data_IF_602963727675
#
_entry.id   IF_602963727675
#
_cell.length_a   1.000
_cell.length_b   1.000
_cell.length_c   1.000
_cell.angle_alpha   90.00
_cell.angle_beta   90.00
_cell.angle_gamma   90.00
#
_symmetry.space_group_name_H-M   'P 1'
#
loop_
_entity.id
_entity.type
_entity.pdbx_description
1 polymer ?
#
# COMPACT_ATOMS: atom_id res chain seq x y z
N UNK A 1 -11.68 -3.73 3.49
CA UNK A 1 -10.57 -2.73 3.14
C UNK A 1 -10.98 -2.88 1.46
N UNK A 2 -11.47 -3.94 1.06
CA UNK A 2 -11.85 -3.92 -0.28
C UNK A 2 -12.73 -2.65 -0.77
N UNK A 3 -14.20 -2.03 0.38
CA UNK A 3 -14.69 -1.17 -0.37
C UNK A 3 -14.46 0.33 0.24
N UNK A 4 -13.26 0.60 1.03
CA UNK A 4 -12.41 1.52 1.18
C UNK A 4 -12.13 2.06 -0.08
N UNK A 5 -11.30 0.90 -0.52
CA UNK A 5 -10.70 1.61 -2.13
C UNK A 5 -11.52 1.53 -3.14
N UNK A 6 -12.24 0.95 -3.17
CA UNK A 6 -13.13 0.78 -4.38
C UNK A 6 -13.82 2.11 -4.12
N UNK A 7 -14.60 2.49 -2.90
CA UNK A 7 -14.85 3.94 -3.16
C UNK A 7 -13.96 5.06 -3.44
N UNK A 8 -12.97 4.90 -3.00
CA UNK A 8 -11.56 5.73 -3.57
C UNK A 8 -11.55 5.94 -4.98
N UNK A 9 -11.12 4.46 -5.18
CA UNK A 9 -11.40 4.97 -6.87
C UNK A 9 -12.44 5.32 -7.42
N UNK A 10 -13.52 4.77 -7.13
CA UNK A 10 -14.60 5.75 -8.00
C UNK A 10 -15.01 6.75 -7.95
N UNK A 11 -14.72 7.77 -6.65
CA UNK A 11 -14.18 9.16 -6.42
C UNK A 11 -13.23 9.78 -7.23
N UNK A 12 -12.38 9.26 -7.03
CA UNK A 12 -11.23 9.22 -8.45
C UNK A 12 -10.81 8.75 -9.81
N UNK A 13 -11.78 8.26 -10.15
CA UNK A 13 -11.64 7.52 -11.49
C UNK A 13 -11.45 8.47 -12.66
N UNK A 14 -11.77 10.10 -12.16
CA UNK A 14 -11.21 10.42 -13.55
C UNK A 14 -9.51 11.10 -13.73
N UNK A 15 -9.13 10.88 -12.61
CA UNK A 15 -7.40 11.58 -12.08
C UNK A 15 -6.80 9.76 -12.45
N UNK A 16 -7.48 8.55 -12.34
CA UNK A 16 -6.72 7.03 -12.12
C UNK A 16 -6.10 6.79 -13.24
N UNK A 17 -5.08 6.22 -13.95
CA UNK A 17 -4.97 5.26 -14.66
C UNK A 17 -5.44 3.96 -15.38
N UNK A 18 -6.12 3.76 -16.23
CA UNK A 18 -7.79 2.63 -16.48
C UNK A 18 -6.67 1.68 -16.53
N UNK A 19 -5.17 1.59 -16.60
CA UNK A 19 -4.29 0.26 -16.65
C UNK A 19 -3.96 -0.29 -15.49
N UNK A 20 -4.23 0.49 -14.37
CA UNK A 20 -3.39 0.64 -12.38
C UNK A 20 -4.10 -1.04 -11.97
N UNK A 21 -2.83 -1.28 -12.31
CA UNK A 21 -2.59 -2.76 -11.38
C UNK A 21 -3.48 -2.65 -9.93
N UNK A 22 -3.64 -1.29 -9.10
CA UNK A 22 -4.67 -1.18 -8.23
C UNK A 22 -5.76 -0.77 -9.01
N UNK A 23 -6.48 -1.64 -9.81
CA UNK A 23 -7.98 -0.98 -9.95
C UNK A 23 -8.81 -1.80 -9.62
N UNK A 24 -9.64 -2.23 -8.72
CA UNK A 24 -10.47 -2.24 -8.10
C UNK A 24 -10.45 -4.21 -8.44
N UNK A 25 -10.36 -4.48 -9.62
CA UNK A 25 -10.11 -5.99 -9.75
C UNK A 25 -8.83 -6.81 -9.42
N UNK A 26 -8.27 -6.01 -9.68
CA UNK A 26 -6.85 -6.65 -9.50
C UNK A 26 -5.84 -6.26 -8.39
N UNK A 27 -6.68 -5.67 -7.26
CA UNK A 27 -6.09 -5.50 -5.98
C UNK A 27 -6.17 -6.22 -4.88
N UNK A 28 -5.04 -7.00 -4.20
CA UNK A 28 -4.72 -7.81 -3.24
C UNK A 28 -4.32 -6.62 -2.27
N UNK A 29 -5.08 -6.56 -1.32
CA UNK A 29 -4.32 -6.00 0.09
C UNK A 29 -3.33 -6.47 0.90
N UNK A 30 -2.53 -5.61 0.56
CA UNK A 30 -1.11 -6.24 1.34
C UNK A 30 0.08 -5.51 1.69
N UNK A 31 0.43 -5.23 2.33
CA UNK A 31 1.68 -4.63 3.51
C UNK A 31 2.89 -5.26 2.71
N UNK A 32 3.39 -3.91 2.31
CA UNK A 32 5.07 -4.61 1.77
C UNK A 32 5.56 -4.32 3.40
N UNK A 33 6.27 -5.60 3.68
CA UNK A 33 7.43 -5.45 4.35
C UNK A 33 8.51 -5.38 4.36
N UNK A 34 9.44 -5.57 2.76
CA UNK A 34 10.54 -5.44 2.63
C UNK A 34 10.55 -5.71 0.59
N UNK A 35 11.42 -4.54 0.57
CA UNK A 35 11.37 -4.06 -0.60
C UNK A 35 12.86 -4.14 -1.76
N UNK A 36 13.22 -4.05 -2.82
CA UNK A 36 14.12 -3.79 -3.12
C UNK A 36 15.53 -4.66 -2.83
N UNK A 37 15.01 -6.10 -2.43
CA UNK A 37 15.89 -6.90 -1.86
C UNK A 37 16.46 -7.77 -3.36
N UNK A 38 17.99 -7.50 -3.21
CA UNK A 38 19.07 -8.75 -3.96
C UNK A 38 18.33 -9.74 -4.76
N UNK A 39 18.67 -10.39 -5.68
CA UNK A 39 17.88 -11.67 -5.70
C UNK A 39 18.29 -12.74 -4.74
N UNK A 40 19.73 -12.71 -5.22
CA UNK A 40 20.49 -13.55 -4.19
C UNK A 40 20.06 -13.78 -2.69
N UNK A 41 19.05 -12.85 -1.99
CA UNK A 41 18.71 -12.51 -0.68
C UNK A 41 17.34 -12.99 -0.79
N UNK A 42 16.22 -12.88 -1.47
CA UNK A 42 15.15 -13.19 -1.31
C UNK A 42 14.91 -14.17 -0.59
N UNK A 43 15.10 -15.28 -0.74
CA UNK A 43 14.84 -16.29 0.27
C UNK A 43 15.30 -16.06 1.69
N UNK A 44 16.32 -15.83 1.45
CA UNK A 44 16.53 -15.41 3.36
C UNK A 44 16.01 -14.09 3.70
N UNK A 45 15.81 -13.71 3.11
CA UNK A 45 14.41 -12.39 3.56
C UNK A 45 13.16 -13.20 3.69
N UNK A 46 12.67 -13.71 3.00
CA UNK A 46 11.43 -14.41 3.35
C UNK A 46 10.93 -15.23 4.41
N UNK A 47 12.53 -15.94 4.51
CA UNK A 47 12.32 -16.82 5.94
C UNK A 47 13.04 -16.43 7.27
N UNK A 48 13.33 -15.08 6.91
CA UNK A 48 13.47 -14.22 8.21
C UNK A 48 12.13 -13.85 8.52
N UNK A 49 11.46 -13.17 7.66
CA UNK A 49 9.97 -12.52 7.70
C UNK A 49 9.26 -13.74 8.44
N UNK A 50 8.84 -14.91 8.17
CA UNK A 50 8.25 -15.36 8.73
C UNK A 50 8.68 -16.20 9.55
N UNK A 51 9.89 -16.20 10.08
CA UNK A 51 10.23 -16.53 11.25
C UNK A 51 9.81 -15.99 12.27
N UNK A 52 10.10 -14.30 12.59
CA UNK A 52 10.05 -13.24 13.16
C UNK A 52 9.40 -12.46 13.14
N UNK A 53 8.05 -12.37 12.00
CA UNK A 53 6.85 -11.17 12.18
C UNK A 53 5.52 -12.42 12.50
N UNK A 54 5.06 -12.32 13.81
CA UNK A 54 4.06 -12.72 14.36
C UNK A 54 2.77 -12.06 13.27
N UNK A 55 1.64 -13.27 13.89
CA UNK A 55 0.17 -12.97 12.83
C UNK A 55 0.03 -11.42 13.56
N UNK A 56 -0.43 -10.35 12.85
CA UNK A 56 -1.06 -9.32 14.12
C UNK A 56 -2.32 -8.59 13.60
N UNK A 57 -3.00 -8.29 14.14
CA UNK A 57 -4.06 -7.43 13.94
C UNK A 57 -4.04 -6.09 13.98
N UNK A 58 -4.08 -5.69 13.02
CA UNK A 58 -4.50 -3.69 13.22
C UNK A 58 -6.23 -2.96 12.44
N UNK A 59 -6.66 -1.91 13.26
CA UNK A 59 -7.18 -1.02 12.32
C UNK A 59 -7.07 -0.02 12.13
N UNK A 60 -7.64 0.25 10.90
CA UNK A 60 -7.43 2.00 10.13
C UNK A 60 -7.93 2.64 10.77
N UNK A 61 -7.27 3.52 11.04
CA UNK A 61 -7.19 4.92 12.18
C UNK A 61 -7.64 6.11 11.26
N UNK A 62 -7.16 5.72 9.87
CA UNK A 62 -7.19 7.14 8.97
C UNK A 62 -6.52 6.47 7.53
N UNK A 63 -6.64 7.62 6.87
CA UNK A 63 -5.84 7.55 5.36
C UNK A 63 -5.56 8.63 5.57
N UNK A 64 -3.99 8.71 4.55
CA UNK A 64 -3.40 10.19 4.08
C UNK A 64 -3.14 9.59 2.82
N UNK A 65 -3.15 10.98 1.86
CA UNK A 65 -2.65 11.70 0.54
C UNK A 65 -1.49 12.21 0.70
N UNK A 66 -0.53 11.39 -0.22
CA UNK A 66 0.77 11.63 0.01
C UNK A 66 1.29 12.01 -1.77
N UNK A 67 2.32 13.04 -2.21
CA UNK A 67 2.51 13.03 -3.09
C UNK A 67 3.80 12.35 -2.87
N UNK A 68 4.72 12.07 -4.59
CA UNK A 68 5.83 11.49 -4.33
C UNK A 68 6.52 12.61 -5.92
N UNK A 69 7.55 13.44 -5.38
CA UNK A 69 8.25 14.21 -6.04
C UNK A 69 9.20 13.06 -6.93
N UNK A 70 9.89 14.30 -7.91
CA UNK A 70 10.41 13.25 -9.39
C UNK A 70 11.68 13.16 -8.63
N UNK A 71 12.66 13.78 -6.85
CA UNK A 71 13.66 13.22 -6.77
C UNK A 71 12.86 12.15 -5.30
N UNK A 72 11.87 11.30 -5.96
CA UNK A 72 11.65 10.25 -4.79
C UNK A 72 11.25 10.52 -3.65
N UNK A 73 10.93 11.97 -3.05
CA UNK A 73 10.94 12.49 -1.87
C UNK A 73 9.42 12.29 -1.73
N UNK A 74 8.30 11.85 -0.31
CA UNK A 74 7.68 11.85 -0.14
C UNK A 74 7.20 12.95 0.77
N UNK A 75 5.81 13.68 0.29
CA UNK A 75 5.58 14.46 1.14
C UNK A 75 3.61 14.19 1.47
N UNK A 76 3.55 14.94 2.71
CA UNK A 76 2.06 14.85 3.32
C UNK A 76 1.55 15.91 2.63
N UNK A 77 0.13 15.92 2.06
CA UNK A 77 -0.62 16.46 1.07
C UNK A 77 -1.87 16.71 2.18
N UNK A 78 -2.42 15.71 2.61
CA UNK A 78 -3.64 15.79 3.42
C UNK A 78 -3.77 14.51 4.40
N UNK A 79 -4.59 14.36 5.50
CA UNK A 79 -4.82 13.19 6.23
C UNK A 79 -5.98 13.58 6.92
N UNK A 80 -6.76 12.14 7.05
CA UNK A 80 -8.49 12.43 7.46
C UNK A 80 -7.66 10.85 8.58
N UNK A 81 -8.41 11.57 9.72
CA UNK A 81 -8.53 10.04 10.81
C UNK A 81 -10.13 9.70 11.00
N UNK A 82 -10.27 8.50 11.14
CA UNK A 82 -11.44 7.93 11.28
C UNK A 82 -11.53 7.59 12.83
N UNK A 83 -12.06 8.37 13.43
CA UNK A 83 -12.73 8.27 15.22
C UNK A 83 -13.14 7.10 15.07
#
# INVERSE_FOLDING_TARGET
MTQLHSNIHRQLGTYIDKNSLYSPNNWVPHLTIANRIAEDKLDKTYHYCLKHLPIFKGKIIGIKLISITLNNQVQDVFQKTFS
#
